data_IF_372491142774
#
_entry.id   IF_372491142774
#
_cell.length_a   1.000
_cell.length_b   1.000
_cell.length_c   1.000
_cell.angle_alpha   90.00
_cell.angle_beta   90.00
_cell.angle_gamma   90.00
#
_symmetry.space_group_name_H-M   'P 1'
#
loop_
_entity.id
_entity.type
_entity.pdbx_description
1 polymer ?
#
# COMPACT_ATOMS: atom_id res chain seq x y z
N UNK A 1 31.77 4.26 -55.32
CA UNK A 1 32.37 5.82 -54.43
C UNK A 1 31.93 7.11 -55.33
N UNK A 2 32.01 8.55 -55.05
CA UNK A 2 31.26 8.92 -53.53
C UNK A 2 29.71 9.01 -53.24
N UNK A 3 29.49 8.92 -51.93
CA UNK A 3 29.34 9.41 -50.65
C UNK A 3 29.23 10.92 -51.09
N UNK A 4 27.75 11.58 -50.59
CA UNK A 4 27.79 12.82 -49.05
C UNK A 4 26.33 12.71 -48.92
N UNK A 5 26.91 12.03 -47.54
CA UNK A 5 25.51 12.69 -46.57
C UNK A 5 25.80 13.69 -46.25
N UNK A 6 24.88 15.10 -46.48
CA UNK A 6 24.56 16.39 -45.57
C UNK A 6 23.93 16.37 -44.73
N UNK A 7 23.97 15.87 -43.85
CA UNK A 7 23.64 16.29 -42.04
C UNK A 7 22.48 17.83 -42.16
N UNK A 8 21.68 17.95 -42.10
CA UNK A 8 20.56 18.81 -41.44
C UNK A 8 20.03 18.36 -40.37
N UNK A 9 20.84 19.26 -39.77
CA UNK A 9 19.54 19.28 -38.31
C UNK A 9 20.77 18.44 -37.19
N UNK A 10 21.98 19.17 -36.39
CA UNK A 10 21.72 18.79 -35.10
C UNK A 10 21.49 19.01 -33.77
N UNK A 11 20.83 18.75 -33.42
CA UNK A 11 20.38 18.39 -32.12
C UNK A 11 21.28 17.21 -31.11
N UNK A 12 22.33 17.84 -31.00
CA UNK A 12 23.07 17.13 -29.73
C UNK A 12 22.59 17.32 -28.89
N UNK A 13 21.99 16.36 -28.21
CA UNK A 13 21.33 15.90 -27.31
C UNK A 13 22.41 16.04 -25.69
N UNK A 14 23.11 16.26 -25.30
CA UNK A 14 24.15 16.14 -24.03
C UNK A 14 23.66 15.34 -23.15
N UNK A 15 23.61 13.57 -23.57
CA UNK A 15 22.94 12.67 -22.59
C UNK A 15 23.19 11.42 -23.44
N UNK A 16 24.65 11.62 -23.99
CA UNK A 16 25.00 10.36 -24.28
C UNK A 16 26.63 9.73 -23.19
N UNK A 17 25.80 8.52 -22.50
CA UNK A 17 26.77 7.13 -21.73
C UNK A 17 27.30 7.65 -20.32
N UNK A 18 25.99 7.07 -19.32
CA UNK A 18 27.09 6.32 -18.78
C UNK A 18 26.41 4.95 -18.61
N UNK A 19 27.22 4.24 -19.08
CA UNK A 19 27.28 2.77 -18.96
C UNK A 19 27.13 1.75 -18.48
N UNK A 20 25.35 0.74 -18.52
CA UNK A 20 25.60 -0.71 -18.12
C UNK A 20 26.13 -0.70 -16.48
N UNK A 21 25.33 -0.95 -15.73
CA UNK A 21 25.30 -2.26 -14.92
C UNK A 21 23.95 -2.41 -13.54
N UNK A 22 23.20 -3.22 -13.66
CA UNK A 22 23.14 -4.27 -12.88
C UNK A 22 21.09 -4.53 -12.55
N UNK A 23 20.99 -5.51 -13.26
CA UNK A 23 19.71 -6.25 -12.81
C UNK A 23 18.23 -5.44 -13.21
N UNK A 24 17.63 -6.67 -14.30
CA UNK A 24 16.67 -7.44 -14.11
C UNK A 24 15.79 -7.32 -13.03
N UNK A 25 15.32 -6.23 -12.15
CA UNK A 25 14.78 -6.80 -10.61
C UNK A 25 13.54 -7.76 -11.44
N UNK A 26 13.67 -9.32 -10.85
CA UNK A 26 12.32 -9.70 -10.27
C UNK A 26 11.17 -8.72 -9.76
N UNK A 27 10.21 -8.21 -10.72
CA UNK A 27 9.29 -7.80 -9.85
C UNK A 27 8.34 -8.78 -8.92
N UNK A 28 9.18 -9.13 -7.68
CA UNK A 28 8.68 -9.98 -6.72
C UNK A 28 8.08 -8.90 -5.39
N UNK A 29 6.93 -8.65 -5.46
CA UNK A 29 6.38 -7.84 -4.84
C UNK A 29 6.72 -8.16 -3.25
N UNK A 30 7.93 -7.73 -3.19
CA UNK A 30 8.09 -7.86 -1.59
C UNK A 30 7.99 -6.34 -0.91
N UNK A 31 6.56 -5.90 -0.90
CA UNK A 31 6.76 -4.91 -0.16
C UNK A 31 7.56 -5.06 1.05
N UNK A 32 8.90 -4.35 1.40
CA UNK A 32 9.49 -3.90 1.97
C UNK A 32 9.10 -3.60 3.17
N UNK A 33 9.49 -4.30 4.44
CA UNK A 33 8.62 -4.10 5.50
C UNK A 33 8.89 -2.81 6.41
N UNK A 34 9.96 -2.08 5.83
CA UNK A 34 11.29 -1.47 6.58
C UNK A 34 10.36 -0.02 6.38
N UNK A 35 10.12 0.07 4.79
CA UNK A 35 9.56 1.62 4.39
C UNK A 35 7.95 1.78 5.38
N UNK A 36 7.33 0.64 5.26
CA UNK A 36 5.96 0.90 6.25
C UNK A 36 6.19 1.04 7.83
N UNK A 37 7.31 0.29 8.13
CA UNK A 37 7.90 0.57 9.97
C UNK A 37 7.73 2.23 10.30
N UNK A 38 9.02 2.85 9.58
CA UNK A 38 9.28 4.52 9.42
C UNK A 38 7.92 5.46 9.58
N UNK A 39 6.87 5.11 8.39
CA UNK A 39 5.64 5.76 8.64
C UNK A 39 4.77 5.68 9.53
N UNK A 40 4.79 4.66 10.41
CA UNK A 40 3.92 4.67 11.64
C UNK A 40 4.53 4.00 12.61
N UNK A 41 6.02 4.13 13.14
CA UNK A 41 6.27 4.09 14.30
C UNK A 41 6.52 5.55 15.19
N UNK A 42 5.86 6.58 14.71
CA UNK A 42 5.46 7.72 15.73
C UNK A 42 3.96 7.28 16.43
N UNK A 43 2.82 6.67 16.06
CA UNK A 43 2.14 6.18 16.22
C UNK A 43 1.86 5.34 17.51
N UNK A 44 0.68 5.19 18.36
CA UNK A 44 0.74 4.43 19.54
C UNK A 44 0.48 3.07 18.87
N UNK A 45 1.50 1.78 19.37
CA UNK A 45 1.72 -0.06 19.25
C UNK A 45 0.19 -0.38 18.80
N UNK A 46 -0.78 0.19 19.66
CA UNK A 46 -1.85 -0.86 18.98
C UNK A 46 -2.76 0.06 18.04
N UNK A 47 -2.06 1.21 17.25
CA UNK A 47 -2.22 1.54 16.08
C UNK A 47 -1.70 1.21 14.79
N UNK A 48 0.20 0.98 15.48
CA UNK A 48 0.88 0.13 14.31
C UNK A 48 -0.15 -1.20 14.78
N UNK A 49 -0.11 -2.08 15.51
CA UNK A 49 -0.60 -3.29 15.02
C UNK A 49 -1.64 -3.70 14.10
N UNK A 50 -2.34 -2.67 14.55
CA UNK A 50 -3.81 -2.83 13.56
C UNK A 50 -3.99 -1.84 12.11
N UNK A 51 -2.75 -1.37 11.99
CA UNK A 51 -2.03 -0.75 10.61
C UNK A 51 -1.44 -2.51 9.92
N UNK A 52 -0.47 -3.14 10.64
CA UNK A 52 0.36 -4.26 10.15
C UNK A 52 -1.08 -5.23 9.74
N UNK A 53 -2.03 -5.63 10.81
CA UNK A 53 -2.70 -6.61 10.61
C UNK A 53 -3.30 -6.63 8.96
N UNK A 54 -3.86 -4.67 8.97
CA UNK A 54 -4.53 -4.53 7.57
C UNK A 54 -3.91 -4.62 6.87
N UNK A 55 -2.64 -4.44 6.70
CA UNK A 55 -1.62 -4.87 5.16
C UNK A 55 -1.31 -6.35 5.12
N UNK A 56 -1.35 -7.22 5.98
CA UNK A 56 -1.48 -8.80 5.91
C UNK A 56 -2.89 -9.08 5.08
N UNK A 57 -3.48 -8.94 5.62
CA UNK A 57 -4.95 -9.38 4.81
C UNK A 57 -5.37 -8.83 3.78
N UNK A 58 -4.95 -7.68 3.07
CA UNK A 58 -4.93 -7.20 1.87
C UNK A 58 -3.92 -7.90 1.55
N UNK A 59 -2.59 -8.26 1.86
CA UNK A 59 -1.80 -8.50 1.09
C UNK A 59 -2.00 -10.15 0.41
N UNK A 60 -2.22 -10.91 1.79
CA UNK A 60 -3.24 -12.12 1.79
C UNK A 60 -3.89 -12.69 0.55
N UNK A 61 -5.08 -11.51 0.82
CA UNK A 61 -6.49 -11.34 -0.49
C UNK A 61 -5.59 -11.15 -2.16
N UNK A 62 -4.74 -10.29 -2.17
CA UNK A 62 -3.91 -9.81 -3.18
C UNK A 62 -3.54 -11.08 -3.73
N UNK A 63 -2.40 -11.82 -3.22
CA UNK A 63 -1.64 -13.22 -3.62
C UNK A 63 -2.73 -14.17 -4.38
N UNK A 64 -4.23 -14.40 -3.67
CA UNK A 64 -4.77 -15.30 -3.57
C UNK A 64 -5.78 -15.13 -4.66
N UNK A 65 -5.99 -14.03 -4.71
CA UNK A 65 -8.02 -13.34 -5.46
C UNK A 65 -7.20 -13.57 -7.07
N UNK A 66 -8.02 -14.42 -8.00
CA UNK A 66 -8.04 -14.29 -9.20
C UNK A 66 -9.48 -13.81 -9.61
N UNK A 67 -9.20 -12.34 -9.98
CA UNK A 67 -10.10 -11.52 -10.57
C UNK A 67 -10.51 -10.19 -9.47
N UNK A 68 -12.19 -9.71 -9.28
CA UNK A 68 -12.36 -8.79 -8.87
C UNK A 68 -12.40 -8.69 -7.17
N UNK A 69 -12.33 -7.50 -6.43
CA UNK A 69 -12.97 -7.54 -4.72
C UNK A 69 -13.98 -7.92 -5.00
N UNK A 70 -14.49 -8.69 -5.29
CA UNK A 70 -16.41 -8.69 -4.93
C UNK A 70 -16.35 -10.15 -3.57
N UNK A 71 -17.72 -9.99 -3.49
CA UNK A 71 -18.15 -10.81 -2.00
C UNK A 71 -18.23 -12.54 -2.22
N UNK A 72 -18.38 -12.68 -3.28
CA UNK A 72 -18.44 -14.02 -3.91
C UNK A 72 -16.26 -14.78 -4.11
N UNK A 73 -15.93 -13.81 -4.43
CA UNK A 73 -14.47 -13.92 -4.16
C UNK A 73 -13.37 -13.74 -3.03
N UNK A 74 -14.01 -12.77 -2.28
CA UNK A 74 -13.47 -12.76 -0.66
C UNK A 74 -14.03 -13.24 0.42
N UNK A 75 -14.97 -13.96 0.21
CA UNK A 75 -15.79 -14.64 1.53
C UNK A 75 -14.99 -16.13 1.53
N UNK A 76 -14.08 -16.97 0.86
CA UNK A 76 -13.41 -17.95 0.35
C UNK A 76 -12.38 -18.04 1.06
N UNK A 77 -11.98 -16.83 0.34
CA UNK A 77 -10.22 -16.14 1.62
C UNK A 77 -10.17 -15.70 2.49
N UNK A 78 -11.41 -15.11 2.93
CA UNK A 78 -11.47 -14.20 4.05
C UNK A 78 -11.94 -15.14 5.66
N UNK A 79 -12.03 -16.75 4.83
CA UNK A 79 -12.27 -17.66 5.87
C UNK A 79 -11.67 -18.63 6.23
N UNK A 80 -10.24 -18.50 5.62
CA UNK A 80 -8.74 -18.69 5.43
C UNK A 80 -7.96 -17.63 6.36
N UNK A 81 -8.46 -16.90 6.17
CA UNK A 81 -7.94 -15.96 6.81
C UNK A 81 -7.69 -16.15 8.36
N UNK A 82 -8.99 -16.86 9.11
CA UNK A 82 -9.13 -17.19 10.54
C UNK A 82 -7.99 -18.15 10.80
N UNK A 83 -8.12 -19.30 10.08
CA UNK A 83 -7.17 -20.52 10.06
C UNK A 83 -5.57 -20.07 9.76
N UNK A 84 -5.10 -19.46 8.92
CA UNK A 84 -3.77 -19.13 8.35
C UNK A 84 -3.15 -17.79 9.35
N UNK A 85 -3.99 -16.82 9.56
CA UNK A 85 -3.35 -15.48 10.03
C UNK A 85 -3.79 -15.82 11.65
N UNK A 86 -4.93 -16.55 12.17
CA UNK A 86 -5.18 -16.88 13.71
C UNK A 86 -5.78 -15.49 14.02
N UNK A 87 -6.07 -14.34 12.79
CA UNK A 87 -7.13 -13.17 13.31
C UNK A 87 -8.17 -13.24 13.12
N UNK A 88 -9.00 -12.39 13.78
CA UNK A 88 -10.67 -11.91 13.40
C UNK A 88 -10.93 -11.68 12.25
N UNK A 89 -11.34 -12.09 11.23
CA UNK A 89 -11.80 -12.41 9.86
C UNK A 89 -12.40 -10.78 9.47
N UNK A 90 -12.11 -9.56 9.01
CA UNK A 90 -12.73 -8.47 8.72
C UNK A 90 -14.05 -9.16 7.57
N UNK A 91 -14.92 -7.86 7.69
CA UNK A 91 -16.08 -8.45 6.70
C UNK A 91 -15.40 -7.80 5.37
N UNK A 92 -15.57 -8.71 4.51
CA UNK A 92 -15.72 -8.10 2.97
C UNK A 92 -15.56 -6.61 2.47
N UNK A 93 -16.63 -6.39 3.05
CA UNK A 93 -16.87 -4.58 2.68
C UNK A 93 -15.85 -3.64 3.26
N UNK A 94 -15.49 -4.30 4.37
CA UNK A 94 -14.27 -3.72 5.27
C UNK A 94 -12.78 -3.83 4.51
N UNK A 95 -12.71 -4.96 3.88
CA UNK A 95 -11.14 -5.43 3.25
C UNK A 95 -11.36 -4.36 1.77
N UNK A 96 -12.46 -4.47 1.39
CA UNK A 96 -12.63 -3.51 -0.30
C UNK A 96 -12.53 -2.07 0.05
N UNK A 97 -13.00 -2.15 1.55
CA UNK A 97 -12.75 -0.76 1.80
C UNK A 97 -11.52 -0.32 2.10
N UNK A 98 -10.32 -1.19 3.08
CA UNK A 98 -9.06 -0.80 3.23
C UNK A 98 -8.15 -0.85 1.53
N UNK A 99 -8.46 -1.90 0.65
CA UNK A 99 -7.65 -1.79 -0.33
C UNK A 99 -7.98 -0.36 -1.19
N UNK A 100 -9.37 -0.16 -1.51
CA UNK A 100 -9.74 1.10 -1.80
C UNK A 100 -8.58 2.32 -1.22
N UNK A 101 -8.75 2.11 -0.03
CA UNK A 101 -7.81 3.49 0.71
C UNK A 101 -6.51 3.28 0.28
N UNK A 102 -5.91 2.19 0.62
CA UNK A 102 -4.54 2.03 0.32
C UNK A 102 -3.99 2.17 -1.39
N UNK A 103 -4.96 1.41 -2.26
CA UNK A 103 -4.83 2.02 -3.48
C UNK A 103 -4.85 3.32 -3.84
N UNK A 104 -5.63 4.27 -3.66
CA UNK A 104 -6.00 5.81 -3.90
C UNK A 104 -4.69 6.46 -2.97
N UNK A 105 -3.94 6.01 -2.03
CA UNK A 105 -3.18 6.42 -0.86
C UNK A 105 -1.60 6.26 -2.14
N UNK A 106 -1.94 5.45 -3.42
CA UNK A 106 -0.27 4.68 -3.88
C UNK A 106 0.31 3.55 -3.38
N UNK A 107 -0.61 3.16 -2.19
CA UNK A 107 -0.05 1.62 -1.72
C UNK A 107 1.09 2.25 -0.20
N UNK A 108 0.41 3.65 0.70
CA UNK A 108 1.01 3.69 1.60
C UNK A 108 0.39 2.60 2.84
N UNK A 109 1.33 3.09 4.19
CA UNK A 109 0.80 2.47 5.25
C UNK A 109 -0.38 3.42 5.49
N UNK A 110 -0.20 4.48 5.73
CA UNK A 110 -0.48 5.53 6.37
C UNK A 110 -2.52 5.76 5.84
N UNK A 111 -2.75 5.04 4.99
CA UNK A 111 -4.25 5.21 4.30
C UNK A 111 -4.85 4.21 5.06
N UNK A 112 -4.05 2.82 6.04
CA UNK A 112 -4.69 2.04 6.78
C UNK A 112 -4.97 2.49 8.10
N UNK A 113 -4.40 3.68 8.71
CA UNK A 113 -5.03 3.96 9.90
C UNK A 113 -6.00 3.99 10.41
N UNK A 114 -6.88 3.67 11.35
CA UNK A 114 -7.90 3.33 11.63
C UNK A 114 -8.72 4.49 12.45
N UNK A 115 -9.63 5.59 11.03
CA UNK A 115 -9.97 6.88 11.46
C UNK A 115 -10.58 6.94 12.38
N UNK A 116 -11.34 5.79 13.09
CA UNK A 116 -12.10 6.14 14.40
C UNK A 116 -11.50 6.59 15.36
N UNK A 117 -10.00 6.30 15.89
CA UNK A 117 -9.16 6.42 16.88
C UNK A 117 -8.90 8.26 16.91
N UNK A 118 -9.46 8.91 16.32
CA UNK A 118 -9.70 10.41 16.26
C UNK A 118 -10.77 10.21 17.19
N UNK A 119 -11.88 9.87 16.86
CA UNK A 119 -13.44 10.04 17.58
C UNK A 119 -13.07 10.20 19.20
N UNK A 120 -12.71 10.76 20.32
CA UNK A 120 -12.40 11.29 21.47
C UNK A 120 -12.07 12.41 22.26
N UNK A 121 -11.34 12.87 21.36
CA UNK A 121 -10.69 14.74 22.04
C UNK A 121 -12.35 15.43 21.70
N UNK A 122 -13.16 15.00 21.55
CA UNK A 122 -14.01 16.23 21.95
C UNK A 122 -13.70 16.71 23.81
N UNK A 123 -12.59 17.98 23.63
CA UNK A 123 -12.91 18.52 24.97
C UNK A 123 -13.97 18.74 25.26
N UNK A 124 -14.45 17.77 25.90
CA UNK A 124 -15.99 19.02 26.90
C UNK A 124 -15.65 19.54 27.98
N UNK A 125 -15.14 20.74 27.32
CA UNK A 125 -15.76 22.01 28.31
C UNK A 125 -16.64 21.66 29.11
N UNK A 126 -16.05 21.27 30.09
CA UNK A 126 -17.49 21.30 30.95
C UNK A 126 -17.61 23.30 31.65
N UNK A 127 -18.96 23.48 31.05
CA UNK A 127 -19.23 24.67 31.27
C UNK A 127 -19.53 24.53 33.06
N UNK A 128 -18.67 25.53 33.89
CA UNK A 128 -18.51 25.59 35.10
C UNK A 128 -19.47 27.21 35.22
N UNK A 129 -20.65 26.84 35.12
CA UNK A 129 -21.91 28.00 35.31
C UNK A 129 -21.76 27.60 36.77
N UNK A 130 -21.06 29.00 37.69
CA UNK A 130 -21.19 29.39 39.11
C UNK A 130 -22.39 29.87 39.45
#
# INVERSE_FOLDING_TARGET
MPSDSNNIFGFFDEFEASEEESQRLPKELVLEPIEVLSTIDSLPAKIQEEVLRRIKVITFVETRLKGGWTEKNLNPILSRVESELQLTPPSWRTVATWKKSYSEAGREPWALIPKHTFKGNRQKEMDSQS
#
